data_IF_853745177704
#
_entry.id   IF_853745177704
#
_cell.length_a   1.000
_cell.length_b   1.000
_cell.length_c   1.000
_cell.angle_alpha   90.00
_cell.angle_beta   90.00
_cell.angle_gamma   90.00
#
_symmetry.space_group_name_H-M   'P 1'
#
loop_
_entity.id
_entity.type
_entity.pdbx_description
1 polymer ?
#
# COMPACT_ATOMS: atom_id res chain seq x y z
N UNK A 1 14.18 -14.34 -11.17
CA UNK A 1 14.31 -13.23 -10.87
C UNK A 1 13.46 -12.35 -11.54
N UNK A 2 13.08 -12.97 -12.94
CA UNK A 2 11.76 -12.52 -13.71
C UNK A 2 10.42 -12.40 -13.06
N UNK A 3 10.06 -13.20 -12.39
CA UNK A 3 8.69 -13.06 -12.14
C UNK A 3 8.73 -11.87 -11.00
N UNK A 4 9.72 -11.51 -10.54
CA UNK A 4 9.73 -10.31 -9.49
C UNK A 4 9.11 -9.16 -9.93
N UNK A 5 9.46 -8.84 -11.20
CA UNK A 5 9.34 -7.96 -11.50
C UNK A 5 8.52 -7.65 -11.98
N UNK A 6 7.79 -8.70 -12.97
CA UNK A 6 6.30 -9.11 -13.17
C UNK A 6 5.37 -8.72 -11.79
N UNK A 7 5.18 -9.14 -11.06
CA UNK A 7 4.64 -9.29 -9.40
C UNK A 7 4.95 -7.67 -9.42
N UNK A 8 5.75 -6.70 -9.23
CA UNK A 8 5.98 -5.42 -9.38
C UNK A 8 4.71 -4.20 -10.03
N UNK A 9 4.64 -4.95 -11.33
CA UNK A 9 4.28 -4.44 -12.41
C UNK A 9 2.51 -4.76 -12.24
N UNK A 10 2.11 -5.87 -11.41
CA UNK A 10 0.80 -5.96 -11.33
C UNK A 10 0.83 -5.77 -10.44
N UNK A 11 0.99 -5.72 -8.94
CA UNK A 11 0.85 -4.53 -7.84
C UNK A 11 0.66 -3.41 -8.12
N UNK A 12 1.14 -2.51 -8.88
CA UNK A 12 1.08 -1.29 -9.20
C UNK A 12 0.04 -1.11 -10.11
N UNK A 13 -0.41 -2.02 -10.76
CA UNK A 13 -1.83 -2.11 -12.02
C UNK A 13 -3.34 -1.89 -11.36
N UNK A 14 -2.87 -2.22 -9.93
CA UNK A 14 -4.35 -1.52 -8.90
C UNK A 14 -4.92 -0.68 -8.74
N UNK A 15 -3.57 0.56 -8.84
CA UNK A 15 -3.90 2.04 -9.19
C UNK A 15 -4.80 2.30 -10.53
N UNK A 16 -4.46 1.92 -11.67
CA UNK A 16 -5.13 1.99 -12.77
C UNK A 16 -6.67 1.15 -12.64
N UNK A 17 -6.61 0.11 -12.21
CA UNK A 17 -8.22 -0.96 -11.88
C UNK A 17 -8.55 0.29 -11.13
N UNK A 18 -8.17 0.76 -9.95
CA UNK A 18 -8.57 1.38 -8.68
C UNK A 18 -9.62 2.57 -9.49
N UNK A 19 -8.59 3.34 -10.55
CA UNK A 19 -9.27 4.75 -11.05
C UNK A 19 -10.35 4.42 -11.90
N UNK A 20 -10.06 3.43 -12.80
CA UNK A 20 -11.23 2.67 -13.90
C UNK A 20 -12.65 2.31 -13.07
N UNK A 21 -12.84 1.65 -11.80
CA UNK A 21 -13.66 1.47 -10.80
C UNK A 21 -14.04 2.70 -10.40
N UNK A 22 -13.63 3.70 -9.67
CA UNK A 22 -13.51 4.92 -9.40
C UNK A 22 -14.92 6.09 -10.29
N UNK A 23 -13.82 5.78 -11.35
CA UNK A 23 -14.99 6.52 -12.49
C UNK A 23 -16.36 6.06 -13.15
N UNK A 24 -16.01 4.55 -12.74
CA UNK A 24 -17.37 4.20 -13.94
C UNK A 24 -18.66 3.92 -12.17
N UNK A 25 -18.07 3.96 -10.97
CA UNK A 25 -19.06 3.94 -10.04
C UNK A 25 -19.16 4.73 -9.10
N UNK A 26 -18.65 5.86 -9.93
CA UNK A 26 -18.57 7.07 -8.64
C UNK A 26 -20.25 7.66 -7.94
N UNK A 27 -21.12 6.91 -8.61
CA UNK A 27 -22.10 7.41 -7.48
C UNK A 27 -22.57 6.18 -6.23
N UNK A 28 -22.15 5.14 -6.12
CA UNK A 28 -21.55 4.25 -5.10
C UNK A 28 -20.61 4.62 -4.15
N UNK A 29 -19.68 5.12 -4.45
CA UNK A 29 -18.29 5.48 -3.64
C UNK A 29 -18.46 6.62 -2.47
N UNK A 30 -19.91 7.29 -2.61
CA UNK A 30 -20.50 8.19 -1.66
C UNK A 30 -20.59 7.66 -0.35
N UNK A 31 -21.57 6.49 -0.62
CA UNK A 31 -21.99 5.15 0.51
C UNK A 31 -20.89 4.13 1.11
N UNK A 32 -19.71 4.03 0.24
CA UNK A 32 -18.93 2.97 0.55
C UNK A 32 -17.79 3.76 0.84
N UNK A 33 -17.55 4.97 0.73
CA UNK A 33 -16.39 5.87 1.78
C UNK A 33 -16.01 5.04 2.67
N UNK A 34 -16.59 4.71 3.99
CA UNK A 34 -16.37 4.60 5.23
C UNK A 34 -15.19 2.98 5.06
N UNK A 35 -15.88 1.92 4.42
CA UNK A 35 -15.72 1.04 4.15
C UNK A 35 -14.33 0.99 2.78
N UNK A 36 -13.96 1.66 2.09
CA UNK A 36 -12.87 1.88 1.67
C UNK A 36 -11.47 2.54 2.49
N UNK A 37 -12.15 3.55 3.52
CA UNK A 37 -11.30 3.99 4.20
C UNK A 37 -10.85 2.79 5.61
N UNK A 38 -11.67 2.14 6.28
CA UNK A 38 -11.30 1.11 6.51
C UNK A 38 -10.74 0.02 6.14
N UNK A 39 -10.82 -0.36 5.17
CA UNK A 39 -10.03 -1.46 4.10
C UNK A 39 -8.62 -0.61 4.00
N UNK A 40 -8.54 0.41 4.09
CA UNK A 40 -6.84 1.13 3.38
C UNK A 40 -6.21 0.83 4.59
N UNK A 41 -6.54 1.28 5.87
CA UNK A 41 -6.12 1.54 7.39
C UNK A 41 -5.51 -0.34 7.94
N UNK A 42 -7.11 -1.28 7.24
CA UNK A 42 -6.72 -2.69 7.62
C UNK A 42 -5.39 -3.30 7.16
N UNK A 43 -5.56 -2.55 5.21
CA UNK A 43 -4.22 -2.99 4.49
C UNK A 43 -2.91 -2.73 4.65
N UNK A 44 -3.10 -1.52 5.42
CA UNK A 44 -1.39 -0.83 5.71
C UNK A 44 -1.10 -1.37 6.99
N UNK A 45 -2.46 -1.96 7.92
CA UNK A 45 -2.04 -2.40 9.13
C UNK A 45 -1.60 -4.00 8.86
N UNK A 46 -1.98 -4.47 8.26
CA UNK A 46 -1.44 -6.26 7.51
C UNK A 46 -0.16 -6.39 7.27
N UNK A 47 0.47 -5.34 5.96
CA UNK A 47 1.09 -5.11 5.21
C UNK A 47 2.75 -5.13 6.92
N UNK A 48 2.49 -4.21 7.63
CA UNK A 48 3.48 -3.90 9.09
C UNK A 48 3.29 -5.08 9.90
N UNK A 49 2.39 -5.87 10.13
CA UNK A 49 2.14 -6.88 10.94
C UNK A 49 2.88 -8.11 9.94
N UNK A 50 2.63 -8.41 8.72
CA UNK A 50 3.20 -9.45 8.43
C UNK A 50 4.97 -9.19 8.11
N UNK A 51 5.40 -7.67 7.50
CA UNK A 51 6.91 -7.41 7.99
C UNK A 51 7.70 -7.83 8.80
N UNK A 52 6.92 -7.39 10.20
CA UNK A 52 7.12 -7.43 11.36
C UNK A 52 7.35 -9.16 11.46
N UNK A 53 6.65 -10.02 11.11
CA UNK A 53 6.39 -11.08 11.41
C UNK A 53 7.56 -12.24 10.38
N UNK A 54 7.93 -11.73 9.20
CA UNK A 54 8.59 -12.25 8.43
C UNK A 54 9.94 -11.40 8.05
N UNK A 55 10.47 -10.43 8.90
CA UNK A 55 11.70 -10.22 9.16
C UNK A 55 12.16 -9.77 10.73
N UNK A 56 11.71 -10.39 11.54
CA UNK A 56 11.68 -10.24 12.59
C UNK A 56 13.09 -10.47 13.28
N UNK A 57 13.93 -10.79 12.62
CA UNK A 57 15.64 -11.08 12.98
C UNK A 57 16.32 -10.26 12.62
N UNK A 58 15.66 -9.34 11.22
CA UNK A 58 16.52 -8.00 10.78
C UNK A 58 15.76 -6.70 10.96
N UNK A 59 16.09 -6.32 11.89
CA UNK A 59 15.51 -5.08 13.31
C UNK A 59 16.07 -4.15 12.21
N UNK A 60 16.25 -3.78 11.64
CA UNK A 60 17.00 -2.26 11.22
C UNK A 60 16.17 -2.32 10.04
N UNK A 61 15.26 -3.02 9.14
CA UNK A 61 14.55 -3.06 7.75
C UNK A 61 12.80 -2.48 8.93
N UNK A 62 12.89 -3.49 9.92
CA UNK A 62 12.10 -3.37 10.65
C UNK A 62 11.84 -1.24 10.99
N UNK A 63 12.57 -1.03 11.50
CA UNK A 63 13.07 0.24 11.80
C UNK A 63 12.64 1.16 11.04
N UNK A 64 13.41 1.12 9.43
CA UNK A 64 13.40 1.95 8.41
C UNK A 64 11.82 1.99 8.03
N UNK A 65 11.26 0.42 7.87
CA UNK A 65 9.62 0.66 7.54
C UNK A 65 8.58 0.90 8.75
N UNK A 66 9.02 1.06 9.94
CA UNK A 66 8.33 1.71 10.67
C UNK A 66 8.18 3.32 10.65
N UNK A 67 9.28 3.96 10.43
CA UNK A 67 9.42 5.37 10.55
C UNK A 67 9.12 5.76 8.77
N UNK A 68 9.17 4.93 8.20
CA UNK A 68 8.45 5.17 6.98
C UNK A 68 7.32 5.04 6.86
N UNK A 69 6.38 4.49 7.58
CA UNK A 69 4.99 4.13 7.82
C UNK A 69 4.34 5.53 9.01
N UNK A 70 5.31 5.93 9.75
CA UNK A 70 4.68 7.20 10.84
C UNK A 70 4.98 8.40 9.81
N UNK A 71 6.10 8.48 8.98
CA UNK A 71 6.21 9.76 8.01
C UNK A 71 4.86 9.99 7.24
N UNK A 72 4.32 8.41 6.51
CA UNK A 72 3.00 8.82 6.20
C UNK A 72 1.93 8.95 6.78
N UNK A 73 1.75 8.51 8.16
CA UNK A 73 0.69 8.77 9.21
C UNK A 73 0.69 10.10 9.34
N UNK A 74 1.73 10.81 9.93
CA UNK A 74 2.68 11.95 9.98
C UNK A 74 2.06 13.21 9.20
N UNK A 75 2.30 13.23 7.39
CA UNK A 75 1.90 13.76 6.90
C UNK A 75 0.43 13.87 6.41
N UNK A 76 -0.51 12.78 6.30
CA UNK A 76 -1.67 13.41 6.12
C UNK A 76 -2.42 14.28 7.37
N UNK A 77 -1.30 14.53 9.02
CA UNK A 77 -2.23 15.55 9.55
C UNK A 77 -1.38 16.82 9.71
N UNK A 78 -0.40 16.86 8.20
CA UNK A 78 -0.60 18.03 8.28
C UNK A 78 -1.12 18.86 7.28
N UNK A 79 -2.15 17.91 6.71
CA UNK A 79 -3.09 18.26 4.98
C UNK A 79 -2.38 18.72 4.40
N UNK A 80 -1.03 17.78 4.21
CA UNK A 80 -0.53 17.24 2.84
C UNK A 80 -1.46 17.63 1.82
N UNK A 81 -1.29 18.17 0.51
CA UNK A 81 -2.25 17.73 -0.57
C UNK A 81 -2.85 16.08 -0.75
N UNK A 82 -3.79 15.94 -1.13
CA UNK A 82 -4.29 14.52 -1.61
C UNK A 82 -2.79 14.23 -2.87
N UNK A 83 -2.98 14.63 -3.82
CA UNK A 83 -1.71 13.86 -4.58
C UNK A 83 -0.66 13.87 -3.82
N UNK A 84 -0.07 14.84 -2.75
CA UNK A 84 1.56 14.51 -2.55
C UNK A 84 1.41 13.61 -1.03
N UNK A 85 -0.06 13.21 -0.66
CA UNK A 85 0.24 12.28 0.29
C UNK A 85 -0.26 10.67 -0.53
N UNK A 86 -0.59 10.56 -1.68
CA UNK A 86 -0.84 9.10 -2.53
C UNK A 86 0.56 9.12 -3.42
N UNK A 87 0.92 10.09 -3.33
CA UNK A 87 2.67 10.02 -4.14
C UNK A 87 3.67 9.20 -2.76
N UNK A 88 3.49 10.09 -1.64
CA UNK A 88 4.33 9.20 -0.37
C UNK A 88 4.02 8.34 -0.34
N UNK A 89 2.62 7.66 -0.75
CA UNK A 89 2.09 6.30 0.00
C UNK A 89 2.85 5.10 -1.16
N UNK A 90 2.90 5.50 -2.50
CA UNK A 90 3.41 4.55 -3.26
C UNK A 90 4.91 4.27 -3.54
N UNK A 91 5.62 5.64 -2.48
CA UNK A 91 7.05 5.59 -2.46
C UNK A 91 6.83 4.43 -1.07
N UNK A 92 6.19 4.73 -0.21
CA UNK A 92 6.07 3.53 1.31
C UNK A 92 6.12 2.30 -0.06
N UNK A 93 5.00 2.07 -0.57
CA UNK A 93 4.82 0.88 -1.39
C UNK A 93 5.92 0.04 -1.96
N UNK A 94 6.79 0.90 -2.56
CA UNK A 94 7.85 0.49 -3.03
C UNK A 94 8.82 0.23 -2.26
N UNK A 95 9.35 0.84 -1.34
CA UNK A 95 10.24 0.19 -0.07
C UNK A 95 9.64 -0.93 0.47
N UNK A 96 7.98 -0.58 0.70
CA UNK A 96 7.95 -1.78 1.10
C UNK A 96 7.99 -3.34 0.46
N UNK A 97 7.82 -3.43 -0.95
CA UNK A 97 8.01 -4.23 -1.84
C UNK A 97 9.62 -4.79 -2.03
N UNK A 98 10.65 -3.83 -2.08
CA UNK A 98 12.01 -4.16 -2.11
C UNK A 98 12.54 -4.72 -0.43
N UNK A 99 12.18 -4.27 0.66
CA UNK A 99 12.32 -5.42 1.87
C UNK A 99 11.86 -6.41 1.58
N UNK A 100 10.76 -6.45 1.32
CA UNK A 100 9.77 -8.07 1.22
C UNK A 100 10.59 -8.70 -0.05
N UNK A 101 10.99 -8.60 -1.16
CA UNK A 101 11.88 -8.96 -2.07
C UNK A 101 13.05 -10.09 -1.31
N UNK A 102 13.28 -9.80 0.01
CA UNK A 102 14.26 -10.46 0.54
C UNK A 102 13.89 -11.66 1.12
N UNK A 103 12.35 -12.02 1.26
CA UNK A 103 11.47 -13.17 1.16
C UNK A 103 10.52 -13.54 0.30
N UNK A 104 10.23 -14.74 -0.37
CA UNK A 104 9.62 -14.97 -1.43
C UNK A 104 8.18 -14.89 -1.34
N UNK A 105 7.78 -15.63 -0.08
CA UNK A 105 6.52 -15.53 0.28
C UNK A 105 5.87 -14.27 0.75
N UNK A 106 6.41 -13.22 1.81
CA UNK A 106 6.08 -11.83 1.82
C UNK A 106 6.01 -11.07 0.57
N UNK A 107 6.80 -11.05 -0.27
CA UNK A 107 6.76 -10.50 -1.58
C UNK A 107 5.65 -10.44 -1.96
N UNK A 108 5.32 -11.77 -2.47
CA UNK A 108 4.15 -12.06 -3.54
C UNK A 108 2.88 -11.75 -2.37
N UNK A 109 2.33 -11.75 -1.09
CA UNK A 109 1.69 -11.15 -0.32
C UNK A 109 1.76 -9.90 -0.08
N UNK A 110 2.69 -9.11 -0.24
CA UNK A 110 3.06 -7.66 -0.36
C UNK A 110 2.28 -6.85 -1.31
N UNK A 111 2.67 -7.43 -2.38
CA UNK A 111 1.86 -7.43 -4.15
C UNK A 111 0.92 -7.57 -4.02
N UNK A 112 -0.15 -8.49 -3.51
CA UNK A 112 -1.28 -8.48 -3.65
C UNK A 112 -1.48 -7.60 -2.81
N UNK A 113 -1.64 -7.31 -1.68
CA UNK A 113 -1.96 -5.70 -0.80
C UNK A 113 -1.73 -4.70 -1.43
N UNK A 114 -0.27 -4.44 -2.08
CA UNK A 114 -0.44 -3.35 -2.78
C UNK A 114 -1.32 -2.89 -3.69
N UNK A 115 -1.59 -3.89 -4.57
CA UNK A 115 -2.70 -4.38 -5.51
C UNK A 115 -3.69 -3.70 -5.04
N UNK A 116 -4.42 -4.43 -3.76
CA UNK A 116 -5.85 -4.66 -3.37
C UNK A 116 -5.81 -3.00 -2.85
N UNK A 117 -4.86 -2.62 -2.47
CA UNK A 117 -4.89 -1.23 -1.50
C UNK A 117 -5.22 -0.04 -2.88
N UNK A 118 -4.61 -0.43 -4.18
CA UNK A 118 -4.41 1.00 -5.24
C UNK A 118 -6.08 0.94 -5.44
N UNK A 119 -6.33 -0.48 -5.59
CA UNK A 119 -8.20 -0.38 -5.96
C UNK A 119 -8.90 0.58 -5.02
N UNK A 120 -8.96 0.88 -3.92
CA UNK A 120 -9.26 1.61 -3.15
C UNK A 120 -8.76 2.97 -2.83
N UNK A 121 -7.97 3.15 -4.00
CA UNK A 121 -7.21 4.78 -3.40
C UNK A 121 -8.04 6.02 -4.20
N UNK A 122 -8.74 5.72 -5.25
CA UNK A 122 -9.70 6.74 -5.98
C UNK A 122 -11.60 6.81 -5.23
N UNK A 123 -11.51 5.88 -4.23
CA UNK A 123 -13.10 6.06 -3.40
C UNK A 123 -13.13 6.86 -2.54
N UNK A 124 -12.19 7.86 -2.52
CA UNK A 124 -12.48 8.42 -1.00
C UNK A 124 -12.24 10.12 -1.43
#
# INVERSE_FOLDING_TARGET
MSNLFLAVLIAFLGIVAGLIIALMTKEELKPGKKYFLLMRKTLLLAMVVLMVIFLYDRWIYLLITATAFIIVIVAKQFKLSNSAYNLLTYLLFGLVLFYASLETELFVIESVLVFIYGLTIFSV
#
